data_IF_274503295433
#
_entry.id   IF_274503295433
#
_cell.length_a   1.000
_cell.length_b   1.000
_cell.length_c   1.000
_cell.angle_alpha   90.00
_cell.angle_beta   90.00
_cell.angle_gamma   90.00
#
_symmetry.space_group_name_H-M   'P 1'
#
loop_
_entity.id
_entity.type
_entity.pdbx_description
1 polymer ?
#
# COMPACT_ATOMS: atom_id res chain seq x y z
N UNK A 1 -1.48 24.21 2.49
CA UNK A 1 -1.83 23.95 0.93
C UNK A 1 -3.15 23.26 0.87
N UNK A 2 -3.70 23.14 0.10
CA UNK A 2 -4.47 21.86 -0.22
C UNK A 2 -3.82 20.58 -0.58
N UNK A 3 -4.38 19.80 0.18
CA UNK A 3 -4.30 17.87 0.23
C UNK A 3 -3.66 17.99 -1.26
N UNK A 4 -3.09 17.96 -2.55
CA UNK A 4 -2.73 17.65 -3.75
C UNK A 4 -1.96 16.08 -4.30
N UNK A 5 -2.95 15.24 -4.97
CA UNK A 5 -2.06 14.63 -5.50
C UNK A 5 -2.21 14.44 -6.93
N UNK A 6 -0.41 13.77 -7.39
CA UNK A 6 0.10 13.65 -8.51
C UNK A 6 0.17 12.47 -9.40
N UNK A 7 -0.05 12.30 -10.27
CA UNK A 7 0.45 10.78 -10.89
C UNK A 7 1.63 10.69 -11.55
N UNK A 8 2.33 11.88 -12.06
CA UNK A 8 3.42 12.30 -12.63
C UNK A 8 4.07 13.24 -12.04
N UNK A 9 5.96 13.26 -11.92
CA UNK A 9 6.41 14.10 -11.43
C UNK A 9 7.66 14.09 -11.52
N UNK A 10 8.47 15.09 -11.97
CA UNK A 10 10.09 15.09 -11.46
C UNK A 10 10.87 15.97 -10.79
N UNK A 11 11.36 15.25 -9.94
CA UNK A 11 12.54 16.44 -9.02
C UNK A 11 11.67 17.18 -8.03
N UNK A 12 10.25 16.49 -7.44
CA UNK A 12 9.42 17.17 -6.80
C UNK A 12 9.27 16.75 -5.60
N UNK A 13 10.26 15.98 -4.81
CA UNK A 13 10.00 15.12 -3.86
C UNK A 13 9.80 16.12 -2.20
N UNK A 14 10.47 17.42 -2.17
CA UNK A 14 10.02 18.89 -1.84
C UNK A 14 8.55 19.10 -1.45
N UNK A 15 7.92 18.69 -2.58
CA UNK A 15 6.34 19.43 -2.70
C UNK A 15 5.57 18.42 -1.73
N UNK A 16 5.04 19.12 -1.10
CA UNK A 16 3.70 18.49 -0.01
C UNK A 16 2.32 17.73 -1.11
N UNK A 17 3.02 16.50 -1.63
CA UNK A 17 2.05 16.34 -2.75
C UNK A 17 1.76 14.91 -2.24
N UNK A 18 1.06 13.70 -2.57
CA UNK A 18 0.60 12.66 -2.19
C UNK A 18 0.89 12.07 -4.15
N UNK A 19 1.33 10.90 -3.97
CA UNK A 19 1.95 10.17 -5.16
C UNK A 19 1.41 9.51 -6.01
N UNK A 20 0.19 9.29 -6.48
CA UNK A 20 -0.43 7.82 -6.43
C UNK A 20 0.59 7.28 -7.69
N UNK A 21 0.08 5.69 -7.74
CA UNK A 21 0.52 4.56 -8.16
C UNK A 21 -0.60 4.92 -9.48
N UNK A 22 0.52 4.31 -10.60
CA UNK A 22 -1.01 4.47 -12.12
C UNK A 22 -1.77 2.55 -11.67
N UNK A 23 -2.88 3.20 -12.48
CA UNK A 23 -3.81 2.28 -12.08
C UNK A 23 -3.90 0.96 -12.54
N UNK A 24 -4.13 0.32 -11.62
CA UNK A 24 -3.71 -1.36 -11.15
C UNK A 24 -5.05 -2.04 -11.88
N UNK A 25 -4.87 -3.57 -12.41
CA UNK A 25 -6.15 -4.38 -12.71
C UNK A 25 -6.44 -5.01 -11.55
N UNK A 26 -7.65 -5.11 -12.26
CA UNK A 26 -8.37 -6.22 -11.23
C UNK A 26 -8.13 -7.63 -10.83
N UNK A 27 -6.69 -7.89 -10.61
CA UNK A 27 -6.02 -9.37 -11.24
C UNK A 27 -4.96 -9.33 -9.65
N UNK A 28 -4.77 -10.53 -9.43
CA UNK A 28 -3.77 -10.95 -8.28
C UNK A 28 -2.07 -10.30 -8.94
N UNK A 29 -2.23 -10.91 -10.09
CA UNK A 29 -0.25 -11.24 -10.57
C UNK A 29 0.42 -9.91 -10.89
N UNK A 30 1.70 -10.56 -10.78
CA UNK A 30 2.73 -9.39 -10.73
C UNK A 30 2.20 -8.17 -12.13
N UNK A 31 1.54 -8.99 -13.05
CA UNK A 31 1.68 -7.76 -14.46
C UNK A 31 0.66 -6.88 -13.79
N UNK A 32 0.78 -5.83 -13.50
CA UNK A 32 -0.05 -4.75 -12.80
C UNK A 32 -1.13 -5.34 -11.84
N UNK A 33 -0.93 -5.97 -11.60
CA UNK A 33 -2.20 -6.66 -10.16
C UNK A 33 -1.50 -6.52 -9.05
N UNK A 34 -2.30 -7.00 -7.86
CA UNK A 34 -2.33 -6.48 -6.41
C UNK A 34 -0.17 -7.01 -6.08
N UNK A 35 0.03 -7.99 -6.57
CA UNK A 35 1.56 -8.40 -6.26
C UNK A 35 2.35 -7.52 -6.94
N UNK A 36 1.70 -6.44 -7.65
CA UNK A 36 2.96 -5.57 -8.13
C UNK A 36 2.71 -4.40 -7.07
N UNK A 37 1.74 -4.05 -6.14
CA UNK A 37 1.78 -3.23 -5.53
C UNK A 37 3.08 -2.62 -4.35
N UNK A 38 3.49 -3.74 -3.80
CA UNK A 38 4.72 -3.80 -2.67
C UNK A 38 5.65 -3.56 -3.10
N UNK A 39 6.24 -3.96 -4.66
CA UNK A 39 7.04 -3.75 -5.55
C UNK A 39 6.93 -2.19 -6.12
N UNK A 40 6.40 -1.45 -6.66
CA UNK A 40 5.76 -0.49 -7.00
C UNK A 40 5.75 0.57 -5.60
N UNK A 41 5.49 0.21 -4.57
CA UNK A 41 5.71 1.36 -3.45
C UNK A 41 6.66 1.22 -2.85
N UNK A 42 7.81 0.10 -3.22
CA UNK A 42 9.44 0.56 -2.48
C UNK A 42 10.19 1.32 -3.27
N UNK A 43 10.00 0.77 -4.68
CA UNK A 43 10.58 1.85 -5.88
C UNK A 43 10.19 3.41 -5.83
N UNK A 44 8.69 3.52 -5.54
CA UNK A 44 8.28 5.00 -5.05
C UNK A 44 9.45 5.89 -4.14
N UNK A 45 9.27 4.54 -3.12
CA UNK A 45 10.20 4.87 -1.73
C UNK A 45 11.57 5.20 -2.03
N UNK A 46 12.41 4.56 -2.62
CA UNK A 46 13.75 4.54 -2.88
C UNK A 46 14.04 5.73 -4.27
N UNK A 47 12.88 6.43 -4.80
CA UNK A 47 12.91 7.49 -5.39
C UNK A 47 12.61 8.79 -4.60
N UNK A 48 12.24 8.78 -3.40
CA UNK A 48 12.05 9.77 -2.25
C UNK A 48 10.35 10.00 -2.22
N UNK A 49 9.66 9.24 -2.75
CA UNK A 49 8.11 9.90 -3.04
C UNK A 49 7.70 8.73 -1.92
N UNK A 50 7.40 8.85 -0.65
CA UNK A 50 7.20 8.28 0.68
C UNK A 50 5.99 8.12 0.78
N UNK A 51 5.21 9.64 0.28
CA UNK A 51 3.82 9.64 0.42
C UNK A 51 2.74 9.40 -0.49
N UNK A 52 3.05 8.07 -0.44
CA UNK A 52 2.44 7.20 -2.06
C UNK A 52 0.89 7.09 -1.31
N UNK A 53 -0.02 6.96 -2.50
CA UNK A 53 -1.14 6.67 -2.48
C UNK A 53 -1.22 5.27 -3.48
N UNK A 54 -1.39 4.12 -2.93
CA UNK A 54 -1.43 3.04 -3.29
C UNK A 54 -2.41 2.16 -4.95
N UNK A 55 -2.81 3.21 -5.29
CA UNK A 55 -3.67 3.05 -6.24
C UNK A 55 -5.35 2.11 -5.43
N UNK A 56 -6.45 2.37 -6.01
CA UNK A 56 -8.13 2.04 -5.28
C UNK A 56 -7.97 0.48 -5.13
N UNK A 57 -8.84 0.46 -4.17
CA UNK A 57 -8.74 -1.03 -3.59
C UNK A 57 -9.60 -1.83 -4.66
N UNK A 58 -9.04 -2.73 -5.02
CA UNK A 58 -9.40 -3.56 -5.61
C UNK A 58 -9.21 -3.70 -7.52
N UNK A 59 -8.00 -2.66 -7.71
CA UNK A 59 -7.98 -2.12 -8.81
C UNK A 59 -8.70 -1.05 -9.61
N UNK A 60 -8.84 -0.40 -10.79
CA UNK A 60 -9.64 0.10 -11.42
C UNK A 60 -10.72 -0.92 -11.92
N UNK A 61 -11.91 -0.18 -12.15
CA UNK A 61 -13.07 -0.75 -12.59
C UNK A 61 -12.81 -0.69 -14.29
N UNK A 62 -12.18 -0.70 -14.83
CA UNK A 62 -11.97 -0.35 -16.42
C UNK A 62 -12.48 -1.55 -17.37
N UNK A 63 -11.68 -2.93 -16.40
CA UNK A 63 -12.27 -3.86 -16.94
C UNK A 63 -12.72 -4.78 -15.63
N UNK A 64 -12.68 -6.05 -15.59
CA UNK A 64 -12.82 -6.80 -14.58
C UNK A 64 -13.52 -6.51 -13.02
N UNK A 65 -14.82 -6.40 -12.73
CA UNK A 65 -14.57 -5.81 -11.20
C UNK A 65 -13.90 -7.37 -10.28
N UNK A 66 -13.40 -6.96 -9.08
CA UNK A 66 -12.32 -8.00 -8.21
C UNK A 66 -13.27 -8.27 -7.71
N UNK A 67 -13.41 -9.67 -7.92
CA UNK A 67 -13.93 -11.12 -6.58
C UNK A 67 -13.78 -10.51 -5.24
N UNK A 68 -14.36 -10.98 -4.58
CA UNK A 68 -15.04 -10.68 -3.08
C UNK A 68 -13.53 -11.09 -2.59
N UNK A 69 -12.42 -11.97 -2.97
CA UNK A 69 -11.19 -12.14 -1.93
C UNK A 69 -10.15 -11.35 -2.61
N UNK A 70 -10.41 -10.82 -3.45
CA UNK A 70 -9.04 -9.96 -4.23
C UNK A 70 -9.70 -8.97 -3.88
N UNK A 71 -10.77 -8.22 -3.32
CA UNK A 71 -11.53 -7.06 -2.61
C UNK A 71 -10.81 -6.99 -1.42
N UNK A 72 -11.18 -7.62 -0.78
CA UNK A 72 -10.35 -7.92 0.63
C UNK A 72 -8.87 -8.11 0.72
N UNK A 73 -8.44 -8.99 0.01
CA UNK A 73 -7.01 -8.56 0.08
C UNK A 73 -6.27 -7.39 -0.48
N UNK A 74 -6.55 -6.69 -1.13
CA UNK A 74 -6.38 -5.78 -1.34
C UNK A 74 -6.51 -4.32 -0.31
N UNK A 75 -7.36 -4.49 0.15
CA UNK A 75 -7.96 -3.95 1.32
C UNK A 75 -6.79 -3.81 2.37
N UNK A 76 -6.85 -5.49 2.47
CA UNK A 76 -5.72 -5.72 3.68
C UNK A 76 -4.09 -5.38 3.30
N UNK A 77 -3.86 -5.37 2.12
CA UNK A 77 -2.32 -5.06 1.69
C UNK A 77 -2.41 -3.37 1.87
N UNK A 78 -3.03 -2.54 1.51
CA UNK A 78 -3.36 -0.79 1.62
C UNK A 78 -3.40 -0.81 2.85
N UNK A 79 -3.91 -1.32 4.00
CA UNK A 79 -4.24 -1.18 5.51
C UNK A 79 -3.49 -0.32 6.40
N UNK A 80 -1.82 -0.74 6.10
CA UNK A 80 -0.92 0.14 6.51
C UNK A 80 -0.27 1.04 5.82
N UNK A 81 -0.37 1.29 4.90
CA UNK A 81 0.27 2.06 3.40
C UNK A 81 0.01 3.53 3.86
N UNK A 82 0.36 4.63 3.75
CA UNK A 82 0.34 6.26 3.91
C UNK A 82 -1.60 6.80 3.36
N UNK A 83 -1.85 6.36 2.43
CA UNK A 83 -3.07 6.29 2.48
C UNK A 83 -3.92 5.27 1.94
N UNK A 84 -5.23 5.18 2.07
CA UNK A 84 -6.45 4.43 1.53
C UNK A 84 -7.55 5.23 0.68
N UNK A 85 -7.96 4.41 -0.74
CA UNK A 85 -8.48 4.75 -1.84
C UNK A 85 -9.46 3.92 -2.04
N UNK A 86 -10.84 4.52 -1.57
CA UNK A 86 -11.71 3.30 -2.28
C UNK A 86 -12.98 4.14 -3.62
N UNK A 87 -12.43 3.09 -4.84
CA UNK A 87 -13.62 3.34 -5.97
C UNK A 87 -14.36 2.54 -6.18
N UNK A 88 -14.44 1.57 -5.26
CA UNK A 88 -15.40 -0.03 -5.12
C UNK A 88 -15.62 0.17 -3.74
N UNK A 89 -16.74 0.53 -3.20
CA UNK A 89 -17.15 0.65 -2.50
C UNK A 89 -17.60 -1.06 -1.37
N UNK A 90 -17.40 -1.04 -0.38
CA UNK A 90 -17.45 -2.16 0.62
C UNK A 90 -19.06 -2.96 0.04
N UNK A 91 -20.06 -1.80 0.78
CA UNK A 91 -21.20 -2.04 0.22
C UNK A 91 -21.61 -2.34 -1.00
N UNK A 92 -21.05 -2.29 -2.08
CA UNK A 92 -21.28 -2.97 -3.52
C UNK A 92 -21.25 -4.18 -3.13
N UNK A 93 -20.32 -4.69 -2.21
CA UNK A 93 -20.42 -6.35 -2.33
C UNK A 93 -21.58 -6.87 -1.76
N UNK A 94 -21.55 -7.44 -0.07
CA UNK A 94 -22.41 -8.40 0.53
C UNK A 94 -22.11 -7.97 1.86
N UNK A 95 -23.16 -8.17 3.30
CA UNK A 95 -22.96 -7.70 4.60
C UNK A 95 -21.43 -8.08 4.84
N UNK A 96 -21.17 -9.09 4.55
CA UNK A 96 -19.76 -10.06 5.28
C UNK A 96 -18.59 -9.16 4.69
N UNK A 97 -18.75 -8.43 3.63
CA UNK A 97 -17.13 -7.69 3.04
C UNK A 97 -17.37 -6.77 3.50
N UNK A 98 -18.94 -6.00 4.23
CA UNK A 98 -19.10 -4.37 4.47
C UNK A 98 -18.25 -5.00 6.30
N UNK A 99 -18.46 -5.92 6.63
CA UNK A 99 -18.11 -6.11 8.43
C UNK A 99 -16.40 -6.47 8.28
N UNK A 100 -16.17 -7.05 7.33
CA UNK A 100 -14.57 -6.95 7.08
C UNK A 100 -14.13 -5.90 7.44
N UNK A 101 -14.33 -5.12 6.11
CA UNK A 101 -13.67 -4.23 5.70
C UNK A 101 -14.01 -3.05 7.16
N UNK A 102 -15.00 -3.10 7.70
CA UNK A 102 -14.87 -2.35 8.97
C UNK A 102 -14.29 -2.87 9.93
N UNK A 103 -13.74 -3.84 10.09
CA UNK A 103 -12.53 -4.68 11.09
C UNK A 103 -11.63 -3.95 10.24
N UNK A 104 -10.96 -4.50 9.37
CA UNK A 104 -9.45 -3.47 8.86
C UNK A 104 -9.26 -2.62 8.75
N UNK A 105 -10.41 -1.63 8.99
CA UNK A 105 -10.23 0.05 8.88
C UNK A 105 -10.14 0.33 10.49
N UNK A 106 -11.18 -0.53 11.39
CA UNK A 106 -10.83 -0.53 12.54
C UNK A 106 -9.38 -0.47 13.13
N UNK A 107 -8.44 -1.97 12.67
CA UNK A 107 -7.10 -1.78 12.54
C UNK A 107 -6.58 -0.76 12.66
N UNK A 108 -6.79 -0.34 11.27
CA UNK A 108 -5.68 0.68 10.62
C UNK A 108 -5.99 2.07 11.53
N UNK A 109 -6.95 1.84 12.05
CA UNK A 109 -7.14 3.28 12.80
C UNK A 109 -6.08 3.49 14.57
N UNK A 110 -6.65 1.87 14.95
CA UNK A 110 -5.11 1.58 16.29
C UNK A 110 -4.16 2.11 15.61
N UNK A 111 -3.51 1.84 14.34
CA UNK A 111 -2.36 1.63 13.96
C UNK A 111 -1.80 3.25 13.30
N UNK A 112 -2.93 3.88 13.41
CA UNK A 112 -2.69 5.18 12.62
C UNK A 112 -1.82 6.37 13.19
N UNK A 113 -1.59 6.21 14.39
CA UNK A 113 -0.03 6.74 14.94
C UNK A 113 1.04 6.28 14.56
N UNK A 114 1.51 5.08 14.64
CA UNK A 114 2.48 4.23 13.59
C UNK A 114 2.90 5.03 12.41
N UNK A 115 1.82 4.94 11.34
CA UNK A 115 2.13 5.46 10.43
C UNK A 115 2.22 6.94 10.19
N UNK A 116 1.71 7.56 11.06
CA UNK A 116 1.90 9.26 11.56
C UNK A 116 3.43 9.92 11.71
N UNK A 117 3.70 8.83 12.81
CA UNK A 117 5.29 8.88 13.17
C UNK A 117 6.49 8.09 11.83
N UNK A 118 5.63 7.15 11.67
CA UNK A 118 6.64 7.04 10.24
C UNK A 118 6.52 8.05 9.19
N UNK A 119 5.94 9.09 8.91
CA UNK A 119 5.61 9.94 7.85
C UNK A 119 6.32 11.39 8.70
N UNK A 120 6.56 11.34 9.38
CA UNK A 120 7.47 12.44 10.88
C UNK A 120 8.46 12.14 10.43
N UNK A 121 9.09 11.08 10.51
CA UNK A 121 9.91 10.60 10.02
C UNK A 121 11.22 10.79 8.73
N UNK A 122 9.82 10.74 8.04
CA UNK A 122 10.43 10.96 6.65
C UNK A 122 10.09 11.89 5.84
N UNK A 123 9.70 13.17 6.49
CA UNK A 123 9.86 14.49 6.48
C UNK A 123 10.81 14.59 6.49
N UNK A 124 11.31 14.60 8.13
CA UNK A 124 12.89 14.96 8.77
C UNK A 124 13.67 14.44 7.87
N UNK A 125 14.22 13.77 7.70
CA UNK A 125 15.24 12.67 6.80
C UNK A 125 15.27 12.02 5.41
N UNK A 126 14.12 11.67 5.22
CA UNK A 126 14.04 10.93 4.02
C UNK A 126 13.63 9.68 4.41
N UNK A 127 13.34 9.26 5.49
CA UNK A 127 13.23 7.24 5.59
C UNK A 127 12.14 7.16 4.91
N UNK A 128 11.83 6.04 4.17
CA UNK A 128 10.55 5.83 3.53
C UNK A 128 9.88 5.08 4.94
N UNK A 129 7.97 5.39 4.61
CA UNK A 129 7.53 4.76 5.39
C UNK A 129 7.16 3.89 5.54
N UNK A 130 7.41 2.99 4.38
CA UNK A 130 6.60 1.66 4.01
C UNK A 130 8.43 1.15 4.01
N UNK A 131 9.12 0.69 4.91
CA UNK A 131 10.08 0.01 4.45
C UNK A 131 10.80 -1.18 4.23
N UNK A 132 11.24 -1.58 2.88
CA UNK A 132 11.34 -2.63 2.53
C UNK A 132 12.57 -3.53 3.50
N UNK A 133 12.71 -5.05 3.14
CA UNK A 133 13.20 -5.67 4.27
C UNK A 133 15.20 -5.39 4.24
N UNK A 134 15.26 -4.99 2.71
CA UNK A 134 16.58 -4.50 2.45
C UNK A 134 17.45 -3.28 3.18
N UNK A 135 16.21 -2.43 3.47
CA UNK A 135 16.54 -1.18 3.76
C UNK A 135 16.50 -1.66 5.43
N UNK A 136 15.64 -2.79 6.11
CA UNK A 136 16.41 -3.00 7.82
C UNK A 136 17.59 -3.35 7.31
N UNK A 137 17.79 -4.33 6.51
CA UNK A 137 19.08 -4.97 6.84
C UNK A 137 19.98 -5.42 5.24
N UNK A 138 20.21 -4.24 5.03
CA UNK A 138 21.58 -4.29 4.06
C UNK A 138 22.37 -5.00 3.62
N UNK A 139 23.00 -5.77 4.56
CA UNK A 139 24.09 -6.85 4.71
C UNK A 139 23.36 -8.52 4.00
N UNK A 140 22.08 -8.96 4.71
CA UNK A 140 21.64 -9.66 4.02
C UNK A 140 21.13 -9.84 2.49
N UNK A 141 21.65 -10.36 1.62
CA UNK A 141 21.29 -10.79 0.21
C UNK A 141 20.08 -11.24 0.19
N UNK A 142 19.16 -12.09 0.86
CA UNK A 142 18.57 -12.46 0.79
C UNK A 142 16.92 -11.66 1.04
N UNK A 143 17.22 -10.51 1.53
CA UNK A 143 16.01 -9.57 1.82
C UNK A 143 16.04 -8.52 0.48
N UNK A 144 16.72 -9.05 -0.96
CA UNK A 144 17.02 -8.27 -1.61
C UNK A 144 15.81 -8.60 -2.79
N UNK A 145 15.29 -10.13 -2.45
CA UNK A 145 14.12 -10.57 -3.59
C UNK A 145 12.52 -10.31 -2.73
N UNK A 146 13.00 -9.95 -1.36
CA UNK A 146 11.55 -10.10 -0.58
C UNK A 146 10.71 -8.86 -1.27
N UNK A 147 9.51 -8.96 -1.88
CA UNK A 147 8.76 -8.09 -2.89
C UNK A 147 7.36 -8.34 -2.14
N UNK A 148 7.15 -8.85 -1.11
CA UNK A 148 5.46 -9.09 -0.44
C UNK A 148 5.37 -8.95 1.44
N UNK A 149 6.39 -8.03 1.68
CA UNK A 149 6.46 -7.52 3.15
C UNK A 149 7.12 -6.68 3.41
N UNK A 150 7.17 -5.69 4.23
CA UNK A 150 7.74 -4.58 5.11
C UNK A 150 7.83 -4.16 6.20
N UNK A 151 8.75 -3.12 6.44
CA UNK A 151 8.33 -2.70 8.04
C UNK A 151 7.71 -1.31 7.92
N UNK A 152 6.60 -1.26 8.43
CA UNK A 152 6.22 0.11 8.97
C UNK A 152 6.58 0.46 10.32
N UNK A 153 7.64 1.53 9.78
CA UNK A 153 9.00 2.09 10.97
C UNK A 153 9.38 1.16 11.44
N UNK A 154 9.89 1.22 12.37
CA UNK A 154 10.92 -0.07 12.95
C UNK A 154 10.58 -1.17 13.63
N UNK A 155 9.21 -1.24 14.02
CA UNK A 155 8.39 -1.81 14.97
C UNK A 155 7.56 -2.96 14.87
N UNK A 156 7.24 -2.76 13.61
CA UNK A 156 5.63 -3.62 12.89
C UNK A 156 6.26 -4.37 11.29
N UNK A 157 5.84 -5.78 11.50
CA UNK A 157 6.34 -6.57 9.98
C UNK A 157 4.99 -6.74 9.16
N UNK A 158 4.39 -6.23 8.00
CA UNK A 158 3.36 -6.02 7.21
C UNK A 158 3.71 -6.95 6.50
N UNK A 159 2.69 -8.56 6.46
CA UNK A 159 3.07 -9.34 5.25
C UNK A 159 1.75 -9.72 4.93
N UNK A 160 1.05 -8.74 3.65
CA UNK A 160 -0.11 -9.29 3.48
C UNK A 160 -0.03 -10.65 2.29
N UNK A 161 -1.46 -10.96 2.75
CA UNK A 161 -1.51 -12.16 1.68
C UNK A 161 -1.70 -11.73 -0.15
N UNK A 162 -0.92 -11.97 -0.88
CA UNK A 162 -0.94 -11.61 -2.60
C UNK A 162 -1.33 -13.00 -2.91
N UNK A 163 -1.74 -14.04 -2.86
CA UNK A 163 -1.98 -15.04 -3.56
C UNK A 163 -3.66 -15.54 -3.34
N UNK A 164 -4.27 -15.91 -4.60
CA UNK A 164 -5.35 -16.60 -4.76
C UNK A 164 -5.43 -17.79 -3.78
N UNK A 165 -6.72 -18.23 -3.17
CA UNK A 165 -6.83 -18.90 -2.17
C UNK A 165 -6.04 -19.95 -1.34
N UNK A 166 -5.02 -18.69 -1.04
CA UNK A 166 -3.99 -18.75 0.15
C UNK A 166 -5.00 -18.88 1.83
N UNK A 167 -3.79 -19.71 2.61
CA UNK A 167 -4.71 -19.66 4.09
C UNK A 167 -3.56 -19.66 5.00
N UNK A 168 -2.62 -19.75 4.53
CA UNK A 168 -0.77 -19.47 5.47
C UNK A 168 0.16 -18.72 4.72
#
# INVERSE_FOLDING_TARGET
GGLSEVRSGRLNQKEAIFTRMLDKDSKFGYDNGLKSLLPTLFDFGLKGYTFVLPDMIGGNSYGDRPNRELYIRWLQANAFMPSIQFSILPWEYDPEVVSIARGILSIRNEFAGKIIEAAEFSVLDGTPINRPMWWYDPLDTKTFVIDNQYMLGDDILVAPVLDEGATS
#
